data_IF_241796781611
#
_entry.id   IF_241796781611
#
_cell.length_a   1.000
_cell.length_b   1.000
_cell.length_c   1.000
_cell.angle_alpha   90.00
_cell.angle_beta   90.00
_cell.angle_gamma   90.00
#
_symmetry.space_group_name_H-M   'P 1'
#
loop_
_entity.id
_entity.type
_entity.pdbx_description
1 polymer ?
#
# COMPACT_ATOMS: atom_id res chain seq x y z
N UNK A 1 -10.88 9.40 10.84
CA UNK A 1 -9.28 8.91 11.00
C UNK A 1 -8.82 7.16 11.21
N UNK A 2 -8.64 6.77 10.39
CA UNK A 2 -8.95 5.64 10.00
C UNK A 2 -7.53 4.83 9.49
N UNK A 3 -6.47 4.75 10.36
CA UNK A 3 -5.15 4.43 10.17
C UNK A 3 -5.61 2.44 9.77
N UNK A 4 -6.10 1.79 10.64
CA UNK A 4 -6.70 0.57 10.42
C UNK A 4 -7.09 -0.02 9.03
N UNK A 5 -7.73 0.80 8.66
CA UNK A 5 -8.37 0.96 7.43
C UNK A 5 -7.42 0.63 6.29
N UNK A 6 -6.16 1.77 6.61
CA UNK A 6 -5.22 1.76 5.37
C UNK A 6 -4.17 0.52 5.41
N UNK A 7 -3.69 0.47 6.74
CA UNK A 7 -3.29 -0.89 7.24
C UNK A 7 -3.76 -2.15 6.68
N UNK A 8 -5.40 -2.49 6.46
CA UNK A 8 -5.79 -3.66 6.31
C UNK A 8 -5.90 -3.80 4.70
N UNK A 9 -5.63 -2.39 3.39
CA UNK A 9 -5.69 -2.46 2.25
C UNK A 9 -3.97 -2.64 2.19
N UNK A 10 -3.17 -2.33 2.54
CA UNK A 10 -1.54 -2.73 3.16
C UNK A 10 -1.49 -4.02 2.99
N UNK A 11 -2.15 -4.90 4.00
CA UNK A 11 -1.94 -5.86 4.19
C UNK A 11 -2.30 -6.84 2.93
N UNK A 12 -3.79 -6.72 2.51
CA UNK A 12 -4.25 -7.15 1.51
C UNK A 12 -3.14 -6.77 -0.17
N UNK A 13 -2.51 -6.00 0.12
CA UNK A 13 -1.98 -5.44 -1.25
C UNK A 13 -0.64 -6.54 -0.98
N UNK A 14 0.34 -6.52 0.33
CA UNK A 14 0.64 -7.40 0.95
C UNK A 14 0.47 -9.36 0.14
N UNK A 15 -0.54 -9.53 0.54
CA UNK A 15 -1.00 -11.34 0.16
C UNK A 15 -1.37 -10.90 -1.49
N UNK A 16 -1.60 -9.80 -2.06
CA UNK A 16 -1.59 -10.48 -3.47
C UNK A 16 0.29 -10.04 -4.37
N UNK A 17 0.86 -9.56 -3.62
CA UNK A 17 2.46 -9.35 -3.96
C UNK A 17 2.74 -10.82 -3.63
N UNK A 18 2.31 -11.40 -2.94
CA UNK A 18 3.49 -12.94 -2.27
C UNK A 18 2.29 -14.04 -3.14
N UNK A 19 0.81 -13.57 -4.23
CA UNK A 19 0.41 -14.66 -4.79
C UNK A 19 0.68 -14.00 -6.13
N UNK A 20 1.80 -13.28 -6.25
CA UNK A 20 1.81 -13.12 -7.92
C UNK A 20 1.26 -11.98 -8.60
N UNK A 21 -0.02 -11.81 -8.04
CA UNK A 21 -0.97 -10.24 -8.72
C UNK A 21 -0.84 -9.20 -8.22
N UNK A 22 0.33 -9.06 -9.28
CA UNK A 22 0.65 -7.66 -9.35
C UNK A 22 -0.30 -6.61 -9.41
N UNK A 23 -0.91 -6.75 -9.77
CA UNK A 23 -1.75 -5.39 -10.42
C UNK A 23 -2.69 -4.82 -9.61
N UNK A 24 -3.31 -6.26 -9.17
CA UNK A 24 -4.40 -6.33 -6.89
C UNK A 24 -3.55 -5.77 -6.11
N UNK A 25 -2.34 -6.29 -6.32
CA UNK A 25 -1.07 -5.52 -5.27
C UNK A 25 -1.41 -3.92 -5.20
N UNK A 26 -0.54 -3.47 -6.52
CA UNK A 26 -0.60 -1.93 -6.86
C UNK A 26 -2.04 -1.43 -6.32
N UNK A 27 -3.18 -1.69 -7.20
CA UNK A 27 -4.37 -1.17 -6.56
C UNK A 27 -4.63 -1.06 -5.25
N UNK A 28 -4.07 -1.86 -4.33
CA UNK A 28 -4.12 -2.14 -3.05
C UNK A 28 -3.48 -0.95 -2.29
N UNK A 29 -2.42 -1.24 -2.59
CA UNK A 29 -1.15 0.09 -2.10
C UNK A 29 -1.93 1.55 -2.11
N UNK A 30 -1.87 1.55 -3.56
CA UNK A 30 -2.63 2.77 -3.57
C UNK A 30 -3.84 3.44 -3.20
N UNK A 31 -4.96 2.46 -2.80
CA UNK A 31 -5.86 2.76 -1.89
C UNK A 31 -5.73 3.01 -0.67
N UNK A 32 -4.30 1.91 -0.01
CA UNK A 32 -3.65 2.48 1.33
C UNK A 32 -3.04 4.11 1.54
N UNK A 33 -2.57 4.21 0.31
CA UNK A 33 -1.52 6.03 0.01
C UNK A 33 -2.98 6.87 0.04
N UNK A 34 -3.75 6.69 -0.51
CA UNK A 34 -5.26 7.77 -0.33
C UNK A 34 -5.47 7.89 0.91
N UNK A 35 -5.71 6.75 1.61
CA UNK A 35 -5.64 6.93 2.98
C UNK A 35 -5.19 7.94 4.57
N UNK A 36 -3.59 7.26 3.72
CA UNK A 36 -2.62 7.77 4.97
C UNK A 36 -2.58 8.79 4.69
N UNK A 37 -2.43 9.86 3.26
CA UNK A 37 -2.17 10.77 3.32
C UNK A 37 -3.38 12.15 3.43
N UNK A 38 -4.66 11.52 3.93
CA UNK A 38 -5.99 12.14 5.10
C UNK A 38 -5.11 11.98 6.48
N UNK A 39 -4.45 11.36 6.57
CA UNK A 39 -4.39 11.04 8.22
C UNK A 39 -2.97 12.14 8.31
N UNK A 40 -3.43 12.41 10.13
CA UNK A 40 -2.48 12.90 11.03
C UNK A 40 -0.96 12.53 10.68
N UNK A 41 0.21 13.58 11.22
CA UNK A 41 1.37 13.38 10.87
C UNK A 41 2.24 11.83 11.15
N UNK A 42 1.34 11.22 12.49
CA UNK A 42 2.03 10.11 12.48
C UNK A 42 1.95 9.04 12.03
N UNK A 43 1.38 9.19 10.60
CA UNK A 43 0.83 7.86 9.35
C UNK A 43 2.53 8.07 8.44
N UNK A 44 3.04 9.54 8.38
CA UNK A 44 4.56 9.73 7.65
C UNK A 44 5.23 8.68 7.59
N UNK A 45 5.18 7.80 8.65
CA UNK A 45 6.43 6.80 8.54
C UNK A 45 5.77 5.34 7.36
N UNK A 46 4.23 5.20 7.52
CA UNK A 46 3.46 3.94 7.04
C UNK A 46 3.86 4.86 5.20
N UNK A 47 3.53 6.24 4.80
CA UNK A 47 3.24 6.43 3.82
C UNK A 47 4.79 5.64 2.71
N UNK A 48 5.82 5.76 3.67
CA UNK A 48 7.14 5.67 2.96
C UNK A 48 7.46 4.05 2.76
N UNK A 49 7.20 3.45 3.61
CA UNK A 49 6.59 1.63 3.56
C UNK A 49 6.15 1.94 2.07
N UNK A 50 4.69 1.97 2.18
CA UNK A 50 3.85 1.76 0.87
C UNK A 50 4.54 2.59 -0.09
N UNK A 51 5.00 4.08 -0.57
CA UNK A 51 5.43 3.92 -1.35
C UNK A 51 6.89 2.89 -2.12
N UNK A 52 7.95 2.36 -1.19
CA UNK A 52 8.40 1.26 -1.51
C UNK A 52 8.07 -0.05 -1.86
N UNK A 53 7.08 -0.31 -1.45
CA UNK A 53 6.41 -1.10 -2.15
C UNK A 53 5.83 -1.05 -3.07
N UNK A 54 4.74 0.15 -3.64
CA UNK A 54 4.60 0.38 -4.58
C UNK A 54 5.54 0.61 -6.00
N UNK A 55 6.87 1.03 -5.86
CA UNK A 55 8.23 0.83 -6.60
C UNK A 55 8.46 -0.68 -7.01
N UNK A 56 8.74 -1.22 -6.03
CA UNK A 56 8.75 -3.11 -6.24
C UNK A 56 7.80 -3.60 -6.81
N UNK A 57 6.22 -3.20 -7.09
CA UNK A 57 5.47 -4.15 -7.06
C UNK A 57 5.21 -4.11 -8.50
N UNK A 58 5.23 -2.55 -8.72
CA UNK A 58 5.35 -1.70 -10.75
C UNK A 58 6.83 -2.25 -11.24
N UNK A 59 8.29 -2.92 -10.67
CA UNK A 59 9.10 -2.88 -11.11
C UNK A 59 8.69 -5.01 -11.59
N UNK A 60 7.76 -5.74 -10.85
CA UNK A 60 7.54 -6.46 -11.32
C UNK A 60 6.47 -6.71 -12.58
N UNK A 61 6.28 -5.94 -12.54
CA UNK A 61 4.80 -5.41 -13.70
C UNK A 61 5.06 -5.23 -15.39
N UNK A 62 6.72 -5.35 -15.39
CA UNK A 62 7.66 -5.42 -16.65
C UNK A 62 7.48 -6.04 -17.13
#
# INVERSE_FOLDING_TARGET
>A
NHPDIAMAYRNRAQIYELIGEYQQALASYEKAMKIYRYSLPATKIHVNEIEKSIRQVSSKLK
#
